data_IF_554636029457
#
_entry.id   IF_554636029457
#
_cell.length_a   1.000
_cell.length_b   1.000
_cell.length_c   1.000
_cell.angle_alpha   90.00
_cell.angle_beta   90.00
_cell.angle_gamma   90.00
#
_symmetry.space_group_name_H-M   'P 1'
#
loop_
_entity.id
_entity.type
_entity.pdbx_description
1 polymer ?
#
# COMPACT_ATOMS: atom_id res chain seq x y z
N UNK A 1 4.97 -41.39 -0.41
CA UNK A 1 6.38 -40.21 0.12
C UNK A 1 5.53 -38.67 -0.32
N UNK A 2 5.44 -37.81 0.12
CA UNK A 2 4.98 -36.72 -0.44
C UNK A 2 7.09 -35.87 -1.44
N UNK A 3 6.51 -36.22 -2.69
CA UNK A 3 7.23 -35.97 -3.55
C UNK A 3 7.69 -34.11 -3.34
N UNK A 4 6.35 -33.39 -3.04
CA UNK A 4 6.67 -31.53 -3.36
C UNK A 4 5.08 -30.89 -2.98
N UNK A 5 5.39 -29.67 -3.71
CA UNK A 5 4.32 -28.65 -3.71
C UNK A 5 3.79 -27.95 -4.66
N UNK A 6 2.60 -27.92 -4.76
CA UNK A 6 2.10 -27.11 -5.83
C UNK A 6 1.85 -25.69 -6.08
N UNK A 7 3.01 -24.90 -6.61
CA UNK A 7 2.62 -23.55 -6.79
C UNK A 7 1.16 -23.16 -7.24
N UNK A 8 0.71 -21.90 -7.18
CA UNK A 8 -0.39 -21.03 -7.61
C UNK A 8 -0.33 -21.17 -9.18
N UNK A 9 0.44 -21.15 -9.58
CA UNK A 9 1.28 -21.11 -11.26
C UNK A 9 1.14 -22.25 -11.74
N UNK A 10 0.82 -23.26 -11.12
CA UNK A 10 1.27 -24.92 -11.45
C UNK A 10 2.48 -25.36 -11.59
N UNK A 11 3.32 -24.72 -11.34
CA UNK A 11 5.17 -25.07 -10.93
C UNK A 11 4.99 -26.05 -9.68
N UNK A 12 5.69 -26.98 -9.95
CA UNK A 12 6.55 -28.05 -8.83
C UNK A 12 7.60 -27.53 -8.07
N UNK A 13 7.83 -27.46 -7.01
CA UNK A 13 8.53 -27.40 -6.41
C UNK A 13 8.76 -28.37 -4.85
N UNK A 14 9.85 -29.18 -4.70
CA UNK A 14 10.15 -29.67 -3.59
C UNK A 14 10.09 -29.47 -2.33
N UNK A 15 9.53 -30.13 -1.48
CA UNK A 15 9.16 -29.90 -0.14
C UNK A 15 10.47 -29.52 0.73
N UNK A 16 10.57 -27.83 0.62
CA UNK A 16 11.64 -27.32 1.68
C UNK A 16 11.62 -26.63 2.90
N UNK A 17 11.68 -27.58 4.33
CA UNK A 17 11.57 -27.62 5.52
C UNK A 17 11.85 -25.56 5.83
N UNK A 18 13.32 -25.62 5.61
CA UNK A 18 13.78 -24.20 5.77
C UNK A 18 12.71 -23.19 5.44
N UNK A 19 12.24 -23.20 4.38
CA UNK A 19 10.58 -22.12 4.08
C UNK A 19 9.92 -21.90 5.00
N UNK A 20 9.31 -22.94 5.20
CA UNK A 20 8.33 -23.09 6.73
C UNK A 20 8.93 -22.21 7.63
N UNK A 21 10.20 -22.84 8.27
CA UNK A 21 11.05 -21.91 9.51
C UNK A 21 10.97 -20.69 9.14
N UNK A 22 11.67 -20.18 7.67
CA UNK A 22 11.96 -18.42 7.81
C UNK A 22 10.66 -17.89 7.45
N UNK A 23 9.60 -18.69 7.18
CA UNK A 23 8.23 -17.81 7.32
C UNK A 23 7.68 -17.41 8.50
N UNK A 24 7.55 -18.42 9.55
CA UNK A 24 7.18 -18.64 10.77
C UNK A 24 8.28 -17.60 11.60
N UNK A 25 9.59 -17.56 11.58
CA UNK A 25 10.32 -17.05 12.27
C UNK A 25 10.14 -15.52 11.55
N UNK A 26 9.96 -15.09 10.46
CA UNK A 26 9.54 -13.86 9.90
C UNK A 26 7.97 -12.70 10.52
N UNK A 27 7.28 -13.74 10.77
CA UNK A 27 5.75 -13.73 11.11
C UNK A 27 6.46 -13.33 13.13
N UNK A 28 7.24 -14.53 13.67
CA UNK A 28 7.69 -13.88 15.20
C UNK A 28 7.98 -12.88 15.49
N UNK A 29 9.16 -12.64 14.42
CA UNK A 29 9.93 -11.04 14.68
C UNK A 29 8.72 -9.77 14.80
N UNK A 30 8.09 -10.12 14.03
CA UNK A 30 6.90 -9.20 13.84
C UNK A 30 6.09 -8.70 15.01
N UNK A 31 5.82 -9.56 15.60
CA UNK A 31 5.40 -9.80 16.96
C UNK A 31 6.25 -9.70 18.48
N UNK A 32 7.42 -9.46 17.92
CA UNK A 32 8.14 -9.02 19.03
C UNK A 32 8.52 -10.63 19.66
N UNK A 33 8.18 -11.82 18.97
CA UNK A 33 8.37 -13.14 19.81
C UNK A 33 9.05 -13.76 19.49
N UNK A 34 9.82 -14.82 19.94
CA UNK A 34 11.21 -15.89 19.70
C UNK A 34 10.50 -17.45 19.73
N UNK A 35 10.44 -18.28 18.49
CA UNK A 35 10.13 -19.65 19.01
C UNK A 35 11.66 -20.11 19.04
N UNK A 36 11.16 -21.14 19.70
CA UNK A 36 12.60 -22.15 20.01
C UNK A 36 13.09 -22.99 18.89
N UNK A 37 14.32 -23.49 18.95
CA UNK A 37 14.24 -24.60 17.96
C UNK A 37 13.71 -25.65 17.96
N UNK A 38 12.96 -26.14 18.98
CA UNK A 38 12.02 -26.64 19.46
C UNK A 38 10.27 -27.06 18.79
N UNK A 39 10.13 -25.59 18.93
CA UNK A 39 8.80 -25.39 18.22
C UNK A 39 8.70 -25.08 16.31
N UNK A 40 9.99 -24.71 16.31
CA UNK A 40 10.35 -24.38 14.92
C UNK A 40 10.59 -26.40 14.07
N UNK A 41 10.95 -26.86 15.01
CA UNK A 41 10.85 -28.23 14.74
C UNK A 41 9.45 -28.85 14.65
N UNK A 42 8.76 -28.80 15.33
CA UNK A 42 7.72 -29.27 15.97
C UNK A 42 6.76 -28.80 14.83
N UNK A 43 6.58 -27.64 14.86
CA UNK A 43 5.68 -26.82 13.32
C UNK A 43 6.16 -27.86 11.66
N UNK A 44 7.05 -27.78 11.68
CA UNK A 44 7.16 -28.40 10.35
C UNK A 44 7.77 -29.54 9.94
N UNK A 45 7.29 -30.38 11.29
CA UNK A 45 7.59 -32.06 11.96
C UNK A 45 5.35 -32.00 11.46
N UNK A 46 4.91 -31.69 12.24
CA UNK A 46 3.10 -31.01 12.35
C UNK A 46 2.77 -30.76 10.07
N UNK A 47 3.93 -29.71 9.67
CA UNK A 47 3.23 -29.71 8.67
C UNK A 47 3.52 -30.79 7.91
N UNK A 48 4.99 -31.74 7.60
CA UNK A 48 5.24 -32.57 6.97
C UNK A 48 3.66 -33.27 7.11
N UNK A 49 3.95 -34.35 7.90
CA UNK A 49 3.47 -35.25 8.54
C UNK A 49 1.96 -35.28 8.24
N UNK A 50 1.22 -34.01 8.44
CA UNK A 50 -0.24 -33.76 7.75
C UNK A 50 0.05 -33.37 6.03
N UNK A 51 0.79 -33.24 5.71
CA UNK A 51 0.96 -32.75 4.23
C UNK A 51 1.39 -34.24 3.61
N UNK A 52 1.67 -34.97 4.59
CA UNK A 52 1.71 -36.87 3.94
C UNK A 52 -0.02 -37.14 4.12
N UNK A 53 -0.27 -37.32 5.16
CA UNK A 53 -1.51 -37.47 5.12
C UNK A 53 -3.34 -37.01 4.04
N UNK A 54 -2.67 -35.66 3.64
CA UNK A 54 -3.52 -35.05 2.69
C UNK A 54 -3.20 -35.68 1.50
N UNK A 55 -1.47 -35.71 0.60
CA UNK A 55 -1.63 -36.38 -0.35
C UNK A 55 -2.36 -37.61 -0.62
N UNK A 56 -1.92 -38.94 0.47
CA UNK A 56 -2.35 -39.76 0.45
C UNK A 56 -3.35 -40.08 0.10
N UNK A 57 -4.61 -39.36 1.15
CA UNK A 57 -6.19 -39.15 1.32
C UNK A 57 -7.02 -39.12 -0.19
N UNK A 58 -6.36 -38.02 -1.28
CA UNK A 58 -6.49 -37.18 -2.01
C UNK A 58 -5.79 -38.55 -3.35
N UNK A 59 -5.67 -39.83 -3.19
CA UNK A 59 -4.42 -40.35 -4.16
C UNK A 59 -2.86 -39.26 -4.85
N UNK A 60 -2.80 -38.36 -3.80
CA UNK A 60 -1.57 -37.53 -4.85
C UNK A 60 -0.44 -37.85 -4.06
N UNK A 61 0.69 -37.08 -4.72
CA UNK A 61 2.44 -37.19 -4.08
C UNK A 61 2.20 -35.60 -3.76
N UNK A 62 1.31 -34.90 -4.19
CA UNK A 62 1.68 -33.32 -3.88
C UNK A 62 1.06 -33.03 -3.38
N UNK A 63 0.69 -31.57 -2.73
CA UNK A 63 0.19 -30.42 -1.70
C UNK A 63 -0.15 -29.11 -2.54
N UNK A 64 -0.74 -28.48 -2.35
CA UNK A 64 -0.81 -26.99 -2.93
C UNK A 64 0.26 -26.37 -1.78
N UNK A 65 0.04 -25.50 -2.50
CA UNK A 65 0.45 -24.05 -1.37
C UNK A 65 -0.64 -23.12 -0.46
N UNK A 66 -2.05 -22.90 -0.74
CA UNK A 66 -2.95 -23.12 0.76
C UNK A 66 -2.52 -24.07 1.37
N UNK A 67 -2.70 -25.19 0.94
CA UNK A 67 -2.44 -26.53 1.70
C UNK A 67 -2.07 -26.32 2.93
N UNK A 68 -0.54 -26.08 2.40
CA UNK A 68 0.48 -25.87 3.70
C UNK A 68 0.67 -24.49 4.57
N UNK A 69 -0.23 -23.30 3.61
CA UNK A 69 -0.24 -22.40 5.02
C UNK A 69 -1.37 -22.84 5.93
N UNK A 70 -2.24 -23.22 5.58
CA UNK A 70 -3.18 -23.83 6.25
C UNK A 70 -2.99 -24.88 7.46
N UNK A 71 -2.22 -25.44 7.35
CA UNK A 71 -0.99 -26.80 7.61
C UNK A 71 -0.23 -25.62 9.05
N UNK A 72 0.20 -25.04 8.40
CA UNK A 72 1.35 -23.76 9.31
C UNK A 72 0.37 -23.25 10.29
N UNK A 73 -0.71 -22.41 9.97
CA UNK A 73 -1.94 -21.83 10.65
C UNK A 73 -1.73 -22.65 11.51
N UNK A 74 -2.80 -23.94 11.87
CA UNK A 74 -3.14 -24.67 12.56
C UNK A 74 -1.72 -25.45 13.32
N UNK A 75 -0.75 -25.66 12.98
CA UNK A 75 0.57 -25.70 13.92
C UNK A 75 0.75 -24.40 14.41
N UNK A 76 0.77 -23.20 14.36
CA UNK A 76 1.18 -22.12 15.22
C UNK A 76 0.38 -21.89 16.01
N UNK A 77 -1.08 -21.73 15.92
CA UNK A 77 -2.18 -22.54 16.69
C UNK A 77 -2.05 -22.61 17.94
N UNK A 78 -1.41 -23.68 17.57
CA UNK A 78 -1.11 -25.18 19.06
C UNK A 78 0.32 -24.60 19.75
N UNK A 79 1.26 -23.76 19.04
CA UNK A 79 2.56 -23.27 19.64
C UNK A 79 2.70 -21.83 20.13
N UNK A 80 1.97 -20.62 19.33
CA UNK A 80 1.62 -19.43 19.63
C UNK A 80 1.45 -18.60 19.29
N UNK A 81 -0.42 -18.40 19.44
CA UNK A 81 -1.55 -17.87 18.91
C UNK A 81 -1.47 -16.37 18.15
N UNK A 82 -0.74 -15.89 18.95
CA UNK A 82 -0.30 -14.66 18.39
C UNK A 82 0.65 -14.49 17.41
N UNK A 83 1.85 -15.24 16.98
CA UNK A 83 2.59 -15.43 15.86
C UNK A 83 1.58 -16.16 15.01
N UNK A 84 0.31 -16.94 15.06
CA UNK A 84 -0.53 -17.45 14.54
C UNK A 84 -1.40 -16.39 14.27
N UNK A 85 -1.91 -15.16 14.89
CA UNK A 85 -2.52 -14.55 14.08
C UNK A 85 -1.54 -13.13 12.94
N UNK A 86 -0.48 -13.27 13.68
CA UNK A 86 0.78 -11.90 12.26
C UNK A 86 0.91 -12.96 11.12
N UNK A 87 0.97 -14.44 11.13
CA UNK A 87 1.19 -14.88 10.39
C UNK A 87 -0.05 -14.89 9.15
N UNK A 88 -0.85 -15.05 9.67
CA UNK A 88 -2.46 -15.01 8.89
C UNK A 88 -2.84 -13.65 8.21
N UNK A 89 -2.23 -12.25 8.93
CA UNK A 89 -2.35 -11.41 8.98
C UNK A 89 -1.46 -10.57 7.93
N UNK A 90 -0.70 -11.21 7.42
CA UNK A 90 0.14 -10.97 6.66
C UNK A 90 0.33 -11.39 5.25
N UNK A 91 -0.59 -12.77 5.21
CA UNK A 91 -1.04 -13.23 3.76
C UNK A 91 -2.08 -12.61 3.49
N UNK A 92 -2.83 -12.16 4.79
CA UNK A 92 -3.88 -11.77 4.14
C UNK A 92 -3.84 -10.16 3.59
N UNK A 93 -2.90 -9.22 4.25
CA UNK A 93 -2.08 -8.31 4.06
C UNK A 93 -2.63 -8.11 2.66
N UNK A 94 -1.39 -9.16 2.14
CA UNK A 94 -0.06 -9.19 0.51
C UNK A 94 -1.40 -9.76 -0.62
N UNK A 95 -2.74 -10.11 -0.03
CA UNK A 95 -3.90 -10.75 -0.91
C UNK A 95 -4.40 -9.26 -1.19
N UNK A 96 -4.90 -8.20 0.12
CA UNK A 96 -5.84 -7.53 0.21
C UNK A 96 -5.03 -5.84 -0.54
N UNK A 97 -3.51 -6.36 -0.35
CA UNK A 97 -2.54 -5.07 -0.82
C UNK A 97 -2.88 -5.41 -2.86
N UNK A 98 -2.28 -6.40 -2.73
CA UNK A 98 -2.53 -6.41 -4.64
C UNK A 98 -3.82 -6.04 -4.83
N UNK A 99 -5.19 -6.69 -4.24
CA UNK A 99 -6.28 -6.17 -4.76
C UNK A 99 -6.89 -4.84 -4.35
N UNK A 100 -6.18 -4.16 -3.62
CA UNK A 100 -6.17 -2.73 -3.87
C UNK A 100 -5.71 -2.21 -5.64
N UNK A 101 -3.96 -2.82 -5.22
CA UNK A 101 -3.42 -2.35 -6.71
C UNK A 101 -4.28 -2.90 -8.11
N UNK A 102 -4.90 -3.84 -8.03
CA UNK A 102 -5.62 -4.07 -9.32
C UNK A 102 -6.49 -3.04 -9.55
N UNK A 103 -7.77 -2.84 -8.47
CA UNK A 103 -8.46 -1.57 -8.16
C UNK A 103 -7.47 -0.16 -8.74
N UNK A 104 -6.29 0.01 -8.34
CA UNK A 104 -6.27 0.79 -8.88
C UNK A 104 -5.50 1.17 -10.16
N UNK A 105 -5.53 0.14 -10.55
CA UNK A 105 -5.16 -0.35 -11.81
C UNK A 105 -6.08 -0.23 -13.21
N UNK A 106 -7.31 -0.71 -12.35
CA UNK A 106 -8.70 -0.78 -13.64
C UNK A 106 -8.84 0.34 -13.73
N UNK A 107 -8.90 1.47 -12.41
CA UNK A 107 -9.68 2.62 -12.37
C UNK A 107 -8.53 3.59 -13.52
N UNK A 108 -6.94 3.44 -12.95
CA UNK A 108 -6.36 3.86 -13.78
C UNK A 108 -6.33 3.52 -15.93
N UNK A 109 -6.66 2.19 -16.01
CA UNK A 109 -7.32 1.81 -17.08
C UNK A 109 -8.51 3.03 -17.81
N UNK A 110 -9.47 3.06 -17.26
CA UNK A 110 -10.54 3.77 -16.95
C UNK A 110 -9.95 5.55 -17.33
N UNK A 111 -9.38 5.98 -16.75
CA UNK A 111 -8.80 7.19 -16.79
C UNK A 111 -8.14 7.47 -17.89
N UNK A 112 -7.15 6.31 -18.12
CA UNK A 112 -6.03 6.94 -19.48
C UNK A 112 -7.06 6.89 -21.16
N UNK A 113 -8.36 5.79 -20.99
CA UNK A 113 -8.82 5.68 -22.14
C UNK A 113 -10.26 6.30 -22.06
N UNK A 114 -10.88 5.71 -21.43
CA UNK A 114 -11.94 6.62 -21.13
C UNK A 114 -12.47 8.11 -21.08
N UNK A 115 -10.80 8.49 -19.77
CA UNK A 115 -11.42 10.04 -19.07
C UNK A 115 -11.64 9.98 -17.80
N UNK A 116 -11.81 10.56 -16.78
CA UNK A 116 -12.36 10.89 -15.96
C UNK A 116 -13.76 11.85 -15.59
N UNK A 117 -14.95 11.40 -15.04
CA UNK A 117 -16.19 12.24 -15.24
C UNK A 117 -16.53 12.58 -14.08
N UNK A 118 -15.91 11.91 -12.65
CA UNK A 118 -15.94 12.44 -11.44
C UNK A 118 -15.56 13.60 -10.99
N UNK A 119 -14.89 14.64 -11.86
CA UNK A 119 -14.42 16.52 -11.30
C UNK A 119 -14.58 16.74 -12.76
N UNK A 120 -15.73 17.36 -12.71
CA UNK A 120 -15.98 18.64 -13.96
C UNK A 120 -15.26 19.53 -14.06
N UNK A 121 -14.06 19.88 -13.30
CA UNK A 121 -13.43 20.82 -13.49
C UNK A 121 -11.84 20.72 -13.74
N UNK A 122 -11.69 19.20 -13.73
CA UNK A 122 -10.68 18.19 -14.61
C UNK A 122 -10.15 18.15 -15.96
N UNK A 123 -9.98 18.76 -16.89
CA UNK A 123 -9.82 18.12 -17.98
C UNK A 123 -8.82 17.03 -18.18
N UNK A 124 -9.78 15.54 -18.05
CA UNK A 124 -9.21 14.85 -18.46
C UNK A 124 -8.18 14.11 -19.44
N UNK A 125 -8.37 14.75 -20.77
CA UNK A 125 -7.96 14.87 -21.77
C UNK A 125 -7.01 14.75 -21.84
N UNK A 126 -6.00 15.87 -21.01
CA UNK A 126 -4.89 16.18 -21.00
C UNK A 126 -3.73 15.23 -20.14
N UNK A 127 -2.63 15.13 -20.72
CA UNK A 127 -1.30 14.02 -20.32
C UNK A 127 -1.45 14.36 -19.03
N UNK A 128 -1.06 15.80 -18.48
CA UNK A 128 -0.41 16.15 -17.30
C UNK A 128 -1.48 15.67 -16.42
N UNK A 129 -2.99 16.11 -16.41
CA UNK A 129 -4.18 15.49 -15.77
C UNK A 129 -4.52 13.90 -15.42
N UNK A 130 -4.26 13.34 -16.43
CA UNK A 130 -4.14 11.95 -16.62
C UNK A 130 -3.29 11.17 -15.60
N UNK A 131 -2.06 11.57 -15.48
CA UNK A 131 -0.93 11.38 -14.70
C UNK A 131 -1.12 12.01 -13.45
N UNK A 132 -1.86 12.97 -13.07
CA UNK A 132 -2.08 13.20 -11.97
C UNK A 132 -3.68 12.31 -11.19
N UNK A 133 -4.43 12.14 -12.09
CA UNK A 133 -5.81 11.14 -11.79
C UNK A 133 -5.46 9.95 -11.33
N UNK A 134 -4.28 9.56 -11.97
CA UNK A 134 -3.30 7.98 -11.67
C UNK A 134 -3.23 7.90 -10.32
N UNK A 135 -2.17 8.82 -9.96
CA UNK A 135 -1.06 9.35 -8.84
C UNK A 135 -1.98 9.58 -7.58
N UNK A 136 -3.53 10.26 -7.63
CA UNK A 136 -4.66 10.35 -6.55
C UNK A 136 -5.25 9.45 -6.47
N UNK A 137 -5.72 8.28 -7.30
CA UNK A 137 -6.54 7.48 -7.41
C UNK A 137 -5.62 6.19 -6.25
N UNK A 138 -4.59 6.61 -6.63
CA UNK A 138 -3.36 5.25 -5.58
C UNK A 138 -3.41 5.70 -4.13
N UNK A 139 -3.15 6.71 -4.26
CA UNK A 139 -3.20 7.75 -3.08
C UNK A 139 -4.41 7.59 -1.94
N UNK A 140 -5.31 7.76 -2.48
CA UNK A 140 -6.85 7.79 -2.21
C UNK A 140 -6.86 6.19 -1.44
N UNK A 141 -6.78 5.27 -2.56
CA UNK A 141 -6.67 4.02 -1.81
C UNK A 141 -5.76 3.53 -0.88
N UNK A 142 -4.26 4.17 -0.55
CA UNK A 142 -3.65 3.93 0.57
C UNK A 142 -4.28 4.70 1.93
N UNK A 143 -4.60 6.08 1.37
CA UNK A 143 -5.47 7.05 2.53
C UNK A 143 -6.23 6.08 3.42
N UNK A 144 -7.16 5.42 2.23
CA UNK A 144 -8.31 4.40 2.94
C UNK A 144 -7.91 3.26 3.50
N UNK A 145 -6.79 2.84 3.49
CA UNK A 145 -6.13 1.32 4.17
C UNK A 145 -5.44 1.62 4.81
N UNK A 146 -4.55 2.78 5.58
CA UNK A 146 -3.84 3.07 6.04
C UNK A 146 -4.27 3.88 7.71
N UNK A 147 -4.84 4.98 6.64
CA UNK A 147 -5.14 6.26 7.62
C UNK A 147 -6.66 6.06 7.90
N UNK A 148 -7.47 5.36 8.10
CA UNK A 148 -9.09 5.33 7.89
C UNK A 148 -9.15 3.69 9.03
N UNK A 149 -10.26 3.93 9.87
CA UNK A 149 -10.64 3.11 10.43
C UNK A 149 -11.62 2.32 10.01
N UNK A 150 -11.97 0.95 10.47
CA UNK A 150 -13.52 0.35 9.42
C UNK A 150 -14.73 1.03 9.75
N UNK A 151 -14.58 1.53 10.56
CA UNK A 151 -15.72 2.67 11.69
C UNK A 151 -16.15 3.85 10.52
N UNK A 152 -14.78 4.26 10.32
CA UNK A 152 -14.58 5.62 9.41
C UNK A 152 -15.05 5.38 7.66
N UNK A 153 -14.43 4.54 7.70
CA UNK A 153 -14.79 4.10 5.80
C UNK A 153 -16.16 3.74 5.81
N UNK A 154 -17.06 3.05 6.77
CA UNK A 154 -18.17 2.83 6.66
C UNK A 154 -19.24 4.14 6.57
N UNK A 155 -18.48 4.91 7.28
CA UNK A 155 -19.24 6.64 7.82
C UNK A 155 -18.85 7.38 6.54
N UNK A 156 -17.83 7.02 5.47
CA UNK A 156 -17.55 7.70 4.22
C UNK A 156 -18.77 6.96 3.00
N UNK A 157 -18.93 5.65 3.71
CA UNK A 157 -20.06 5.16 2.42
C UNK A 157 -21.24 5.25 2.52
N UNK A 158 -21.84 5.30 4.07
CA UNK A 158 -23.19 5.34 3.98
C UNK A 158 -23.49 7.08 3.91
N UNK A 159 -21.80 8.30 3.68
CA UNK A 159 -22.44 9.62 3.31
C UNK A 159 -22.44 10.05 5.10
N UNK A 160 -22.10 9.41 6.07
CA UNK A 160 -22.08 10.17 7.38
C UNK A 160 -21.16 11.64 7.68
N UNK A 161 -19.97 10.95 6.58
CA UNK A 161 -18.78 11.98 6.85
C UNK A 161 -17.78 12.01 5.16
N UNK A 162 -17.66 13.25 4.82
CA UNK A 162 -17.19 13.18 3.11
C UNK A 162 -15.41 13.72 4.10
N UNK A 163 -14.40 13.15 3.43
CA UNK A 163 -12.98 13.30 3.53
C UNK A 163 -13.02 14.26 2.19
N UNK A 164 -12.60 15.60 2.56
CA UNK A 164 -11.85 16.44 1.13
C UNK A 164 -10.69 16.21 1.16
N UNK A 165 -10.10 16.30 -0.63
CA UNK A 165 -9.15 15.92 -1.22
C UNK A 165 -7.99 14.63 -0.57
N UNK A 166 -8.92 13.93 -0.19
CA UNK A 166 -8.86 12.33 0.39
C UNK A 166 -7.04 11.97 -0.09
N UNK A 167 -6.94 12.19 -1.48
CA UNK A 167 -6.22 11.62 -2.56
C UNK A 167 -5.08 12.53 -2.58
N UNK A 168 -4.96 13.53 -1.75
CA UNK A 168 -4.07 14.79 -1.76
C UNK A 168 -3.33 14.89 -0.10
N UNK A 169 -4.04 14.27 0.49
CA UNK A 169 -3.94 14.58 2.19
C UNK A 169 -2.31 13.63 2.33
N UNK A 170 -2.18 12.73 1.86
CA UNK A 170 -0.59 12.54 2.15
C UNK A 170 0.96 12.93 1.92
N UNK A 171 0.68 13.93 0.87
CA UNK A 171 1.17 14.75 0.23
C UNK A 171 1.90 15.82 1.35
N UNK A 172 1.06 16.77 1.14
CA UNK A 172 1.21 18.54 1.80
C UNK A 172 0.55 18.76 2.62
N UNK A 173 -0.55 19.94 2.82
CA UNK A 173 -1.20 20.82 3.42
C UNK A 173 -2.22 21.48 2.39
N UNK A 174 -3.29 21.88 3.24
CA UNK A 174 -4.43 22.55 1.72
C UNK A 174 -4.08 23.84 1.68
N UNK A 175 -4.40 24.57 2.47
CA UNK A 175 -4.31 26.40 2.23
C UNK A 175 -3.64 26.96 2.73
N UNK A 176 -2.41 28.01 2.45
CA UNK A 176 -1.80 28.97 3.22
C UNK A 176 -2.09 30.70 2.84
N UNK A 177 -1.67 31.53 3.54
CA UNK A 177 -1.89 32.52 3.06
C UNK A 177 -0.50 32.94 3.48
N UNK A 178 0.32 33.23 2.36
CA UNK A 178 1.36 33.82 2.22
C UNK A 178 1.96 34.98 2.30
N UNK A 179 3.18 35.22 3.14
CA UNK A 179 3.65 36.90 3.33
C UNK A 179 4.63 37.14 2.38
N UNK A 180 3.91 37.31 1.25
CA UNK A 180 4.50 38.31 0.45
C UNK A 180 5.37 39.43 0.54
N UNK A 181 5.04 40.42 1.54
CA UNK A 181 5.82 41.14 1.38
C UNK A 181 7.23 40.70 2.29
N UNK A 182 7.01 39.87 3.32
CA UNK A 182 8.35 38.82 4.01
C UNK A 182 9.33 37.88 2.72
N UNK A 183 8.53 37.43 1.82
CA UNK A 183 8.91 36.57 0.79
C UNK A 183 9.78 37.51 -0.56
N UNK A 184 9.34 38.67 -0.55
CA UNK A 184 10.03 40.00 -1.56
C UNK A 184 11.22 40.23 -1.06
N UNK A 185 11.25 40.70 0.68
CA UNK A 185 11.79 41.22 1.46
C UNK A 185 13.55 40.62 1.32
N UNK A 186 14.40 41.08 0.98
CA UNK A 186 15.81 40.50 1.18
C UNK A 186 16.20 39.08 0.48
N UNK A 187 15.06 39.24 -0.45
CA UNK A 187 15.63 38.06 -1.48
C UNK A 187 15.32 36.52 -0.81
N UNK A 188 14.84 35.73 -1.56
CA UNK A 188 14.74 34.22 -1.20
C UNK A 188 15.35 33.15 -1.89
N UNK A 189 15.18 31.78 -1.16
CA UNK A 189 15.75 30.73 -2.34
C UNK A 189 14.50 29.97 -2.69
N UNK A 190 14.07 29.58 -4.47
CA UNK A 190 13.16 28.80 -4.95
C UNK A 190 13.83 28.17 -6.32
N UNK A 191 13.26 26.92 -5.89
CA UNK A 191 13.95 25.98 -6.93
C UNK A 191 15.59 25.57 -6.97
N UNK A 192 16.36 26.06 -6.31
CA UNK A 192 17.48 26.09 -6.15
C UNK A 192 18.09 27.46 -6.95
N UNK A 193 17.48 28.03 -6.93
CA UNK A 193 17.91 29.63 -7.25
C UNK A 193 17.78 30.91 -6.60
N UNK A 194 18.71 31.78 -5.96
CA UNK A 194 18.59 32.57 -5.39
C UNK A 194 17.72 33.77 -6.04
N UNK A 195 16.74 34.47 -5.74
CA UNK A 195 15.39 35.54 -6.04
C UNK A 195 16.01 36.75 -5.21
N UNK A 196 16.45 37.71 -6.19
CA UNK A 196 17.01 39.34 -5.13
C UNK A 196 15.77 39.93 -4.63
N UNK A 197 15.76 40.57 -3.63
CA UNK A 197 14.31 41.56 -3.50
C UNK A 197 14.14 42.54 -4.97
N UNK A 198 13.11 42.37 -5.51
CA UNK A 198 13.19 42.93 -6.15
C UNK A 198 12.93 44.58 -6.45
N UNK A 199 13.61 45.30 -7.90
CA UNK A 199 13.55 46.92 -7.78
C UNK A 199 12.71 47.71 -8.35
N UNK A 200 11.45 47.00 -9.19
CA UNK A 200 10.58 47.66 -9.91
C UNK A 200 9.10 46.59 -9.60
N UNK A 201 8.45 47.10 -9.85
CA UNK A 201 7.21 46.61 -10.37
C UNK A 201 6.65 45.64 -11.27
N UNK A 202 7.19 45.69 -12.00
CA UNK A 202 7.05 44.20 -12.98
C UNK A 202 7.57 43.24 -12.65
N UNK A 203 9.29 43.31 -12.29
CA UNK A 203 9.87 42.31 -11.36
C UNK A 203 9.09 42.02 -10.65
N UNK A 204 8.55 42.71 -9.37
CA UNK A 204 7.74 41.91 -8.29
C UNK A 204 6.73 41.24 -8.50
N UNK A 205 5.54 41.67 -9.65
CA UNK A 205 4.60 40.98 -10.35
C UNK A 205 4.75 39.49 -10.88
N UNK A 206 6.33 39.80 -11.70
CA UNK A 206 6.72 38.36 -11.76
C UNK A 206 7.17 37.12 -10.77
N UNK A 207 7.62 37.72 -10.01
CA UNK A 207 8.03 36.68 -9.28
C UNK A 207 7.03 36.60 -8.13
N UNK A 208 5.95 37.49 -7.93
CA UNK A 208 4.63 37.05 -7.10
C UNK A 208 4.24 35.64 -8.17
N UNK A 209 4.30 36.09 -9.41
CA UNK A 209 4.11 34.83 -10.36
C UNK A 209 4.09 33.03 -10.26
N UNK A 210 5.77 33.55 -10.00
CA UNK A 210 6.29 32.60 -10.09
C UNK A 210 6.83 32.30 -8.50
N UNK A 211 6.52 32.00 -7.52
CA UNK A 211 5.92 32.23 -6.23
C UNK A 211 4.72 31.55 -6.16
N UNK A 212 3.66 31.73 -6.98
CA UNK A 212 2.23 31.42 -6.81
C UNK A 212 2.05 30.24 -7.30
N UNK A 213 2.66 29.83 -8.47
CA UNK A 213 2.99 28.87 -9.20
C UNK A 213 3.46 27.35 -8.87
N UNK A 214 4.28 28.47 -7.73
CA UNK A 214 5.23 27.01 -7.11
C UNK A 214 4.41 26.60 -5.79
N UNK A 215 3.81 27.55 -4.89
CA UNK A 215 3.22 27.12 -3.84
C UNK A 215 2.12 26.85 -4.47
N UNK A 216 1.10 26.58 -5.44
CA UNK A 216 0.07 25.78 -5.83
C UNK A 216 0.63 24.36 -6.09
N UNK A 217 1.84 24.33 -6.54
CA UNK A 217 2.25 22.44 -6.64
C UNK A 217 2.57 22.13 -5.39
N UNK A 218 2.68 22.76 -4.54
CA UNK A 218 2.94 22.60 -3.55
C UNK A 218 2.03 22.03 -2.36
N UNK A 219 0.99 22.29 -2.49
CA UNK A 219 -0.34 22.47 -2.09
C UNK A 219 -1.71 21.72 -2.35
N UNK A 220 -2.42 21.47 -2.13
CA UNK A 220 -3.50 20.98 -2.53
C UNK A 220 -5.55 21.92 -2.37
N UNK A 221 -4.63 22.51 -1.52
CA UNK A 221 -5.85 23.63 -1.72
C UNK A 221 -5.90 24.65 -2.81
N UNK A 222 -6.93 24.99 -3.03
CA UNK A 222 -6.99 26.54 -4.67
C UNK A 222 -7.74 27.37 -3.88
#
# INVERSE_FOLDING_TARGET
MLQGIIKKDGTFQEFQPDKIKIAVNKSATRVMQKLSDYDLNFIVEYVHNKAEEIAKQNDRTTVTVPEIHNLVEKALDKVNSEVAKSYRDYRDYKIDFVKMLDEVYKKSQSIMYIGDKDNSNTDSALVSTKRSLIFNQLNKELYQKFFLTTEELQACRDGFIYIHDMSARRDTMNCCLFNMQNVLKDGFEMGNLWYNQPKSLDTAFDVIGDVTISAASQQYGY
#
